data_IF_742660503485
#
_entry.id   IF_742660503485
#
_cell.length_a   1.000
_cell.length_b   1.000
_cell.length_c   1.000
_cell.angle_alpha   90.00
_cell.angle_beta   90.00
_cell.angle_gamma   90.00
#
_symmetry.space_group_name_H-M   'P 1'
#
loop_
_entity.id
_entity.type
_entity.pdbx_description
1 polymer ?
#
# COMPACT_ATOMS: atom_id res chain seq x y z
N UNK A 1 29.55 -20.21 16.41
CA UNK A 1 30.24 -21.32 16.07
C UNK A 1 29.95 -21.81 14.71
N UNK A 2 28.74 -22.69 14.35
CA UNK A 2 28.54 -22.62 13.13
C UNK A 2 28.12 -21.77 12.09
N UNK A 3 28.09 -20.61 11.99
CA UNK A 3 28.83 -19.53 11.04
C UNK A 3 30.38 -19.42 10.74
N UNK A 4 31.09 -19.66 11.86
CA UNK A 4 32.34 -19.27 11.98
C UNK A 4 33.13 -20.50 11.09
N UNK A 5 32.60 -22.11 11.36
CA UNK A 5 33.14 -23.37 10.60
C UNK A 5 32.60 -22.88 9.20
N UNK A 6 31.62 -22.25 8.97
CA UNK A 6 31.60 -22.20 6.99
C UNK A 6 31.97 -20.42 6.93
N UNK A 7 32.80 -20.25 7.47
CA UNK A 7 33.54 -18.97 6.95
C UNK A 7 32.96 -17.92 7.25
N UNK A 8 32.01 -17.87 7.71
CA UNK A 8 30.72 -16.56 7.73
C UNK A 8 31.24 -15.56 9.37
N UNK A 9 32.26 -14.54 8.63
CA UNK A 9 32.73 -13.92 9.83
C UNK A 9 31.40 -12.65 9.75
N UNK A 10 30.88 -12.25 10.27
CA UNK A 10 29.69 -11.08 10.78
C UNK A 10 30.84 -9.63 10.79
N UNK A 11 30.40 -8.66 9.59
CA UNK A 11 30.83 -7.33 9.05
C UNK A 11 32.42 -7.97 8.82
N UNK A 12 33.31 -9.28 8.06
CA UNK A 12 33.73 -9.13 7.10
C UNK A 12 33.43 -9.54 6.16
N UNK A 13 33.77 -8.77 5.03
CA UNK A 13 33.45 -8.43 3.59
C UNK A 13 31.94 -8.00 3.41
N UNK A 14 31.70 -7.01 4.84
CA UNK A 14 30.06 -6.17 4.61
C UNK A 14 29.05 -7.14 5.18
N UNK A 15 29.30 -8.63 5.42
CA UNK A 15 28.70 -9.47 5.72
C UNK A 15 27.77 -9.02 6.89
N UNK A 16 26.56 -8.98 7.08
CA UNK A 16 25.59 -8.59 7.79
C UNK A 16 24.36 -10.14 8.20
N UNK A 17 24.40 -9.53 9.53
CA UNK A 17 23.81 -10.78 10.44
C UNK A 17 22.00 -10.12 10.81
N UNK A 18 21.39 -10.89 10.18
CA UNK A 18 19.86 -10.07 10.09
C UNK A 18 18.91 -11.05 11.46
N UNK A 19 18.41 -10.95 12.20
CA UNK A 19 17.13 -11.73 12.90
C UNK A 19 15.83 -11.81 11.94
N UNK A 20 14.75 -12.94 11.77
CA UNK A 20 13.67 -12.61 11.61
C UNK A 20 12.70 -12.32 12.87
N UNK A 21 12.14 -11.19 13.02
CA UNK A 21 11.51 -10.70 13.96
C UNK A 21 9.69 -11.53 13.88
N UNK A 22 9.45 -12.31 14.46
CA UNK A 22 8.26 -12.93 14.44
C UNK A 22 7.72 -13.95 15.36
N UNK A 23 8.88 -14.36 16.58
CA UNK A 23 8.43 -14.67 17.54
C UNK A 23 8.31 -13.31 18.96
N UNK A 24 6.78 -13.48 19.44
CA UNK A 24 6.87 -12.49 20.67
C UNK A 24 7.96 -11.74 21.08
N UNK A 25 8.67 -13.11 21.62
CA UNK A 25 9.69 -12.94 22.59
C UNK A 25 10.85 -12.04 21.86
N UNK A 26 11.02 -12.19 20.53
CA UNK A 26 12.56 -11.86 20.24
C UNK A 26 11.76 -10.13 19.28
N UNK A 27 10.54 -10.04 19.56
CA UNK A 27 10.28 -8.36 19.30
C UNK A 27 10.27 -7.77 21.10
N UNK A 28 9.40 -8.33 21.97
CA UNK A 28 9.47 -7.33 23.09
C UNK A 28 10.86 -8.06 24.10
N UNK A 29 11.94 -8.55 23.59
CA UNK A 29 13.03 -8.50 23.97
C UNK A 29 14.40 -7.99 23.00
N UNK A 30 13.94 -7.25 22.11
CA UNK A 30 14.63 -6.33 20.65
C UNK A 30 16.07 -6.08 21.38
N UNK A 31 16.16 -5.46 22.26
CA UNK A 31 17.54 -4.78 22.81
C UNK A 31 18.41 -6.21 23.50
N UNK A 32 18.08 -6.89 23.68
CA UNK A 32 19.46 -8.19 24.01
C UNK A 32 19.22 -8.60 22.28
N UNK A 33 18.66 -8.79 21.40
CA UNK A 33 19.02 -9.20 20.77
C UNK A 33 19.78 -8.76 19.33
N UNK A 34 19.26 -7.22 19.65
CA UNK A 34 20.76 -6.36 19.17
C UNK A 34 21.94 -6.49 19.38
N UNK A 35 22.51 -6.82 19.67
CA UNK A 35 23.81 -7.74 20.67
C UNK A 35 24.28 -8.49 19.59
N UNK A 36 23.74 -9.47 19.49
CA UNK A 36 23.56 -10.71 18.12
C UNK A 36 23.44 -10.04 16.73
N UNK A 37 22.43 -9.04 16.78
CA UNK A 37 22.06 -8.95 15.20
C UNK A 37 22.61 -7.83 14.71
N UNK A 38 22.51 -7.41 12.97
CA UNK A 38 22.78 -5.91 12.49
C UNK A 38 21.64 -5.30 12.20
N UNK A 39 19.93 -6.25 12.61
CA UNK A 39 18.86 -6.02 12.60
C UNK A 39 18.07 -6.78 12.20
N UNK A 40 16.79 -6.37 12.04
CA UNK A 40 15.37 -7.51 12.14
C UNK A 40 14.90 -7.22 10.26
N UNK A 41 13.31 -8.73 10.30
CA UNK A 41 12.97 -8.76 9.38
C UNK A 41 11.69 -9.44 9.99
N UNK A 42 10.83 -8.44 10.21
CA UNK A 42 9.75 -8.66 10.52
C UNK A 42 8.71 -9.86 9.42
N UNK A 43 8.51 -10.93 10.37
CA UNK A 43 7.87 -12.07 9.60
C UNK A 43 6.08 -11.79 10.11
N UNK A 44 6.20 -11.01 9.49
CA UNK A 44 4.63 -10.21 10.13
C UNK A 44 3.12 -11.55 10.05
N UNK A 45 3.23 -12.66 9.12
CA UNK A 45 2.31 -13.86 9.03
C UNK A 45 2.37 -14.43 10.75
N UNK A 46 3.56 -15.10 10.76
CA UNK A 46 3.90 -15.94 11.49
C UNK A 46 3.54 -15.17 13.45
N UNK A 47 4.31 -13.87 13.27
CA UNK A 47 4.04 -12.63 14.32
C UNK A 47 2.46 -12.85 14.98
N UNK A 48 1.33 -12.50 13.65
CA UNK A 48 0.26 -12.12 13.71
C UNK A 48 -0.47 -13.63 14.14
N UNK A 49 0.39 -15.07 14.11
CA UNK A 49 -0.01 -16.17 14.26
C UNK A 49 0.10 -16.48 15.92
N UNK A 50 1.43 -16.07 15.87
CA UNK A 50 1.93 -16.03 17.48
C UNK A 50 1.57 -15.27 18.44
N UNK A 51 1.30 -13.76 17.88
CA UNK A 51 0.66 -12.92 18.96
C UNK A 51 -0.98 -13.74 19.47
N UNK A 52 -1.59 -14.10 18.60
CA UNK A 52 -2.76 -14.70 18.30
C UNK A 52 -2.99 -16.05 19.16
N UNK A 53 -2.31 -16.60 18.95
CA UNK A 53 -2.33 -18.27 18.99
C UNK A 53 -2.83 -18.90 18.34
N UNK A 54 -3.53 -18.23 17.32
CA UNK A 54 -4.25 -18.70 16.46
C UNK A 54 -3.65 -19.36 14.79
N UNK A 55 -4.01 -20.36 14.35
CA UNK A 55 -3.13 -21.05 12.88
C UNK A 55 -4.40 -20.58 11.63
N UNK A 56 -3.53 -19.74 11.16
CA UNK A 56 -4.11 -19.09 9.93
C UNK A 56 -4.33 -20.30 9.00
N UNK A 57 -3.88 -21.53 8.78
CA UNK A 57 -4.59 -22.58 8.18
C UNK A 57 -5.82 -22.92 9.01
N UNK A 58 -6.25 -22.54 9.99
CA UNK A 58 -7.41 -23.37 10.71
C UNK A 58 -8.51 -22.48 10.08
N UNK A 59 -9.21 -23.78 9.01
CA UNK A 59 -10.76 -23.16 8.16
C UNK A 59 -11.39 -22.58 9.38
N UNK A 60 -11.90 -22.43 10.53
CA UNK A 60 -12.70 -22.29 11.57
C UNK A 60 -12.57 -21.09 11.93
N UNK A 61 -10.99 -20.62 11.96
CA UNK A 61 -10.86 -19.14 12.38
C UNK A 61 -10.89 -18.18 11.12
N UNK A 62 -9.99 -18.94 10.06
CA UNK A 62 -10.47 -17.98 9.15
C UNK A 62 -11.68 -17.36 8.75
N UNK A 63 -13.01 -17.61 8.83
CA UNK A 63 -14.22 -16.49 8.60
C UNK A 63 -14.20 -15.70 10.09
N UNK A 64 -13.73 -16.08 11.22
CA UNK A 64 -14.26 -15.34 12.19
C UNK A 64 -12.32 -14.01 12.33
N UNK A 65 -11.39 -14.83 11.72
CA UNK A 65 -10.39 -13.61 11.48
C UNK A 65 -11.05 -11.94 11.50
N UNK A 66 -11.90 -11.67 10.41
CA UNK A 66 -12.45 -10.18 10.23
C UNK A 66 -12.98 -9.86 11.73
N UNK A 67 -13.82 -10.41 11.84
CA UNK A 67 -14.90 -10.22 13.60
C UNK A 67 -14.15 -10.05 14.45
N UNK A 68 -13.27 -10.63 14.67
CA UNK A 68 -12.90 -10.11 16.16
C UNK A 68 -11.13 -9.69 15.64
N UNK A 69 -10.74 -8.81 14.59
CA UNK A 69 -10.26 -8.52 14.38
C UNK A 69 -8.60 -9.11 14.72
N UNK A 70 -8.11 -10.09 14.26
CA UNK A 70 -6.67 -10.70 14.34
C UNK A 70 -6.43 -11.15 12.74
N UNK A 71 -5.61 -9.99 12.41
CA UNK A 71 -5.38 -9.56 11.09
C UNK A 71 -3.84 -8.93 11.58
N UNK A 72 -3.02 -9.02 10.20
CA UNK A 72 -1.66 -8.30 10.35
C UNK A 72 -1.74 -7.11 10.66
N UNK A 73 -2.97 -6.06 10.60
CA UNK A 73 -3.11 -4.87 10.72
C UNK A 73 -3.92 -4.66 11.55
N UNK A 74 -3.81 -5.80 13.07
CA UNK A 74 -4.81 -5.30 14.26
C UNK A 74 -3.94 -4.06 14.91
N UNK A 75 -4.43 -3.73 15.99
CA UNK A 75 -3.49 -2.72 16.99
C UNK A 75 -2.56 -3.38 17.63
N UNK A 76 -2.71 -4.88 18.02
CA UNK A 76 -1.88 -5.64 18.90
C UNK A 76 -0.57 -5.57 18.05
N UNK A 77 -0.81 -6.39 16.63
CA UNK A 77 0.93 -6.63 16.04
C UNK A 77 1.29 -5.00 15.80
N UNK A 78 0.46 -3.61 15.20
CA UNK A 78 0.85 -2.51 15.27
C UNK A 78 1.67 -2.41 16.34
N UNK A 79 1.39 -2.51 17.72
CA UNK A 79 2.09 -2.09 18.81
C UNK A 79 3.23 -2.60 18.97
N UNK A 80 3.04 -4.27 18.46
CA UNK A 80 4.53 -4.94 18.36
C UNK A 80 5.41 -4.41 17.54
N UNK A 81 4.96 -3.79 16.41
CA UNK A 81 5.97 -3.81 14.66
C UNK A 81 6.44 -2.44 15.59
N UNK A 82 5.86 -1.27 16.02
CA UNK A 82 5.98 -0.35 16.63
C UNK A 82 6.93 -0.48 17.70
N UNK A 83 7.09 -1.25 18.75
CA UNK A 83 7.89 -1.71 19.36
C UNK A 83 9.47 -2.16 19.22
N UNK A 84 9.23 -3.39 18.24
CA UNK A 84 10.51 -3.59 17.62
C UNK A 84 11.45 -2.66 17.24
N UNK A 85 10.54 -1.54 16.65
CA UNK A 85 11.12 -0.30 15.38
C UNK A 85 11.98 0.60 16.24
N UNK A 86 10.74 0.92 17.61
CA UNK A 86 12.11 1.72 17.96
C UNK A 86 13.39 1.42 19.32
N UNK A 87 12.68 0.26 19.67
CA UNK A 87 13.51 -0.55 20.08
C UNK A 87 15.32 -0.84 19.42
N UNK A 88 14.86 -1.12 18.34
CA UNK A 88 16.34 -1.56 17.35
C UNK A 88 16.74 -0.09 17.13
N UNK A 89 16.41 0.80 16.55
CA UNK A 89 16.64 2.02 16.28
C UNK A 89 17.43 2.90 17.43
N UNK A 90 17.02 2.65 18.75
CA UNK A 90 17.48 2.94 19.83
C UNK A 90 18.94 2.44 20.06
N UNK A 91 18.90 1.41 19.23
CA UNK A 91 20.60 0.14 19.03
C UNK A 91 21.35 0.60 18.19
N UNK A 92 20.25 1.54 16.92
CA UNK A 92 21.28 2.07 15.62
C UNK A 92 21.29 0.49 15.15
N UNK A 93 20.02 -0.07 14.70
CA UNK A 93 19.70 -1.56 13.97
C UNK A 93 18.56 -1.39 13.09
N UNK A 94 18.56 -1.59 12.17
CA UNK A 94 17.63 -1.55 10.71
C UNK A 94 16.42 -2.48 11.15
N UNK A 95 15.58 -2.30 10.86
CA UNK A 95 14.19 -3.09 10.59
C UNK A 95 13.66 -3.03 9.46
N UNK A 96 13.73 -4.13 8.74
CA UNK A 96 13.25 -4.70 7.35
C UNK A 96 11.17 -5.54 7.78
N UNK A 97 10.55 -5.13 7.15
CA UNK A 97 9.52 -6.28 6.95
C UNK A 97 9.44 -6.62 6.02
N UNK A 98 9.21 -8.26 5.66
CA UNK A 98 8.50 -9.29 4.58
C UNK A 98 7.42 -9.76 4.97
N UNK A 99 6.69 -9.91 4.07
CA UNK A 99 5.07 -10.98 3.98
C UNK A 99 4.17 -9.80 3.13
N UNK A 100 3.18 -10.37 2.97
CA UNK A 100 1.67 -10.31 1.87
C UNK A 100 1.73 -8.78 2.39
N UNK A 101 1.03 -8.52 3.84
CA UNK A 101 0.52 -7.22 4.52
C UNK A 101 0.70 -6.23 3.68
N UNK A 102 2.17 -5.68 3.74
CA UNK A 102 2.65 -4.57 3.13
C UNK A 102 1.75 -4.37 1.52
N UNK A 103 1.95 -5.43 0.74
CA UNK A 103 1.17 -5.65 -0.61
C UNK A 103 -0.35 -5.33 -0.55
N UNK A 104 -0.61 -6.36 0.05
CA UNK A 104 -2.60 -6.58 -0.21
C UNK A 104 -2.89 -5.20 0.55
N UNK A 105 -2.29 -4.67 1.69
CA UNK A 105 -2.92 -3.51 2.39
C UNK A 105 -2.15 -2.01 3.00
N UNK A 106 -2.52 -1.00 2.15
CA UNK A 106 -2.03 0.29 1.74
C UNK A 106 -2.06 0.96 3.22
N UNK A 107 -2.77 1.00 4.11
CA UNK A 107 -2.93 1.79 5.68
C UNK A 107 -1.69 0.76 6.28
N UNK A 108 -1.69 -0.88 6.17
CA UNK A 108 -0.23 -1.15 6.58
C UNK A 108 0.54 -0.46 5.89
N UNK A 109 0.85 -0.43 5.13
CA UNK A 109 1.73 -0.03 4.21
C UNK A 109 2.63 1.60 4.87
N UNK A 110 1.48 2.76 4.90
CA UNK A 110 1.13 3.85 5.37
C UNK A 110 2.15 3.74 7.23
N UNK A 111 0.97 2.77 7.96
CA UNK A 111 1.75 2.60 9.67
C UNK A 111 2.98 2.13 9.22
N UNK A 112 3.79 1.56 8.52
CA UNK A 112 5.08 1.45 8.59
C UNK A 112 6.03 2.13 8.19
N UNK A 113 5.65 3.12 7.13
CA UNK A 113 6.31 4.25 7.40
C UNK A 113 5.87 5.54 8.04
N UNK A 114 5.18 5.78 8.67
CA UNK A 114 4.99 6.67 9.85
C UNK A 114 5.78 6.44 11.14
N UNK A 115 5.90 4.99 10.88
CA UNK A 115 6.95 4.38 11.93
C UNK A 115 8.67 4.34 11.68
N UNK A 116 8.56 4.94 10.68
CA UNK A 116 10.27 5.28 9.78
C UNK A 116 10.91 3.74 9.21
N UNK A 117 10.24 2.53 9.16
CA UNK A 117 10.31 1.76 9.09
C UNK A 117 11.70 1.62 7.83
N UNK A 118 13.02 0.92 7.66
CA UNK A 118 14.16 0.98 7.40
C UNK A 118 13.93 0.00 5.67
N UNK A 119 13.01 -0.96 5.32
CA UNK A 119 12.40 -1.26 4.46
C UNK A 119 11.18 -2.51 4.32
N UNK A 120 10.77 -2.31 2.85
CA UNK A 120 9.34 -2.84 2.44
C UNK A 120 9.70 -3.67 1.69
N UNK A 121 9.91 -5.16 2.14
CA UNK A 121 10.04 -6.09 0.64
C UNK A 121 8.09 -5.97 0.47
N UNK A 122 8.30 -6.17 -1.17
CA UNK A 122 6.49 -6.16 -1.64
C UNK A 122 6.82 -7.43 -3.13
N UNK A 123 5.27 -7.55 -3.03
CA UNK A 123 5.21 -8.77 -3.96
C UNK A 123 5.70 -7.55 -5.38
N UNK A 124 5.80 -8.53 -6.51
CA UNK A 124 6.25 -8.03 -7.65
C UNK A 124 5.16 -6.93 -7.95
N UNK A 125 3.51 -7.81 -8.22
CA UNK A 125 2.50 -7.26 -9.10
C UNK A 125 2.31 -5.65 -8.32
N UNK A 126 2.44 -5.70 -7.10
CA UNK A 126 2.45 -4.78 -5.83
C UNK A 126 3.29 -3.69 -5.79
N UNK A 127 4.31 -3.99 -6.71
CA UNK A 127 5.77 -3.07 -6.47
C UNK A 127 5.89 -1.70 -6.45
N UNK A 128 4.92 -1.69 -8.17
CA UNK A 128 4.97 -0.38 -8.36
C UNK A 128 3.75 0.85 -7.67
N UNK A 129 2.86 -0.12 -7.35
CA UNK A 129 1.49 0.59 -6.35
C UNK A 129 2.43 0.86 -4.89
N UNK A 130 3.15 0.32 -4.12
CA UNK A 130 4.04 0.12 -3.16
C UNK A 130 4.59 1.24 -2.98
N UNK A 131 5.51 1.49 -4.24
CA UNK A 131 5.82 2.70 -4.25
C UNK A 131 5.87 3.80 -4.52
N UNK A 132 4.32 3.91 -4.88
CA UNK A 132 3.68 5.39 -5.03
C UNK A 132 3.10 5.67 -3.83
N UNK A 133 2.33 4.39 -2.95
CA UNK A 133 1.87 4.82 -1.55
C UNK A 133 3.56 5.20 -0.84
N UNK A 134 4.28 4.70 -0.70
CA UNK A 134 5.37 4.79 -0.05
C UNK A 134 5.81 6.51 0.01
N UNK A 135 6.15 7.20 -1.25
CA UNK A 135 6.10 8.61 -2.24
C UNK A 135 5.17 9.21 -1.03
N UNK A 136 3.67 8.31 -1.26
CA UNK A 136 2.24 9.76 -1.44
C UNK A 136 2.66 9.65 0.18
N UNK A 137 3.26 8.67 1.15
CA UNK A 137 2.92 8.80 2.88
C UNK A 137 4.27 9.86 3.09
N UNK A 138 5.35 9.45 2.57
CA UNK A 138 6.28 10.37 3.02
C UNK A 138 6.45 11.96 2.80
N UNK A 139 5.35 12.13 1.70
CA UNK A 139 5.01 13.93 1.80
C UNK A 139 4.49 14.09 2.06
N UNK A 140 3.10 13.56 2.38
CA UNK A 140 2.02 13.85 3.23
C UNK A 140 2.44 14.03 5.09
N UNK A 141 2.77 12.74 5.46
CA UNK A 141 3.64 12.90 6.77
C UNK A 141 4.55 14.19 6.97
N UNK A 142 5.43 14.19 6.41
CA UNK A 142 6.26 15.62 6.56
C UNK A 142 6.08 16.90 6.23
N UNK A 143 5.41 17.10 5.15
CA UNK A 143 4.34 18.52 5.05
C UNK A 143 3.43 19.30 5.42
N UNK A 144 2.46 18.17 5.62
CA UNK A 144 0.99 18.43 6.58
C UNK A 144 0.66 18.74 7.83
N UNK A 145 -0.26 19.26 8.09
CA UNK A 145 -0.70 19.05 9.73
C UNK A 145 -1.63 17.72 9.95
N UNK A 146 -1.96 17.22 10.78
CA UNK A 146 -2.76 16.37 10.85
C UNK A 146 -3.95 16.50 10.82
N UNK A 147 -4.77 17.72 10.92
CA UNK A 147 -6.35 17.54 9.96
C UNK A 147 -6.26 17.62 8.40
N UNK A 148 -5.18 18.22 7.74
CA UNK A 148 -4.62 18.31 6.10
C UNK A 148 -4.57 16.44 6.03
N UNK A 149 -3.57 15.93 6.76
CA UNK A 149 -3.01 14.59 6.62
C UNK A 149 -4.39 13.73 5.98
N UNK A 150 -5.70 14.08 7.10
CA UNK A 150 -6.56 12.90 6.98
C UNK A 150 -7.69 13.33 5.49
N UNK A 151 -7.57 14.88 5.13
CA UNK A 151 -8.22 14.87 3.84
C UNK A 151 -7.32 14.36 2.57
N UNK A 152 -6.21 14.83 2.77
CA UNK A 152 -5.38 14.00 1.73
C UNK A 152 -5.35 12.54 1.62
N UNK A 153 -5.28 11.48 2.82
CA UNK A 153 -5.54 10.18 2.64
C UNK A 153 -6.91 10.34 1.92
N UNK A 154 -8.06 10.71 2.43
CA UNK A 154 -9.05 10.26 1.87
C UNK A 154 -9.21 10.66 0.29
N UNK A 155 -8.69 11.69 0.23
CA UNK A 155 -8.93 12.01 -1.32
C UNK A 155 -8.05 11.16 -2.37
N UNK A 156 -6.62 10.34 -2.05
CA UNK A 156 -5.22 9.62 -2.14
C UNK A 156 -6.37 8.47 -2.17
N UNK A 157 -7.44 7.88 -1.44
CA UNK A 157 -7.75 6.66 -1.29
C UNK A 157 -9.09 6.87 -2.09
N UNK A 158 -10.08 7.91 -2.54
CA UNK A 158 -11.12 8.24 -2.78
C UNK A 158 -10.55 7.81 -4.50
N UNK A 159 -9.67 8.69 -5.10
CA UNK A 159 -8.94 8.57 -6.28
C UNK A 159 -8.81 6.90 -6.64
N UNK A 160 -7.75 5.96 -5.63
CA UNK A 160 -7.59 4.44 -6.39
C UNK A 160 -9.03 3.70 -6.56
N UNK A 161 -9.87 4.30 -5.37
CA UNK A 161 -11.24 3.31 -5.72
C UNK A 161 -11.97 3.69 -7.03
N UNK A 162 -11.74 4.69 -7.75
CA UNK A 162 -12.79 5.28 -8.85
C UNK A 162 -11.73 4.26 -9.74
N UNK A 163 -10.47 4.44 -9.79
CA UNK A 163 -9.68 3.25 -10.55
C UNK A 163 -9.84 1.96 -10.47
N UNK A 164 -9.77 1.58 -9.61
CA UNK A 164 -10.17 0.38 -9.55
C UNK A 164 -11.17 -0.52 -10.46
N UNK A 165 -12.97 1.01 -9.50
CA UNK A 165 -13.99 0.64 -10.22
C UNK A 165 -14.02 0.27 -11.83
N UNK A 166 -13.16 1.41 -12.82
CA UNK A 166 -13.23 1.57 -14.00
C UNK A 166 -12.13 0.58 -14.32
N UNK A 167 -11.26 -0.44 -13.73
CA UNK A 167 -9.93 -0.84 -14.73
C UNK A 167 -10.42 -2.25 -15.12
N UNK A 168 -11.55 -2.39 -14.70
CA UNK A 168 -11.81 -4.29 -15.46
C UNK A 168 -13.10 -3.65 -16.64
N UNK A 169 -13.42 -2.66 -16.82
CA UNK A 169 -14.81 -2.09 -17.81
C UNK A 169 -13.67 -1.49 -18.46
N UNK A 170 -12.71 -1.00 -18.25
CA UNK A 170 -11.97 -0.21 -19.29
C UNK A 170 -10.75 -1.57 -20.38
N UNK A 171 -10.46 -2.30 -19.50
CA UNK A 171 -9.98 -3.70 -20.17
C UNK A 171 -11.07 -4.50 -21.35
N UNK A 172 -12.03 -4.44 -20.91
CA UNK A 172 -13.27 -5.03 -22.08
C UNK A 172 -13.50 -3.82 -22.66
N UNK A 173 -13.57 -3.01 -22.75
CA UNK A 173 -13.79 -2.12 -23.80
C UNK A 173 -12.62 -1.93 -24.88
N UNK A 174 -11.70 -1.66 -23.97
CA UNK A 174 -10.32 -1.66 -25.45
C UNK A 174 -10.65 -3.03 -25.95
N UNK A 175 -10.35 -3.93 -25.18
CA UNK A 175 -10.54 -5.38 -25.97
C UNK A 175 -11.61 -5.41 -27.24
N UNK A 176 -13.16 -5.10 -26.54
CA UNK A 176 -13.88 -4.87 -27.55
C UNK A 176 -13.77 -4.20 -28.98
N UNK A 177 -13.18 -2.85 -28.97
CA UNK A 177 -12.63 -1.94 -29.88
C UNK A 177 -11.49 -2.95 -30.95
N UNK A 178 -10.40 -3.64 -30.04
CA UNK A 178 -9.63 -3.90 -30.86
C UNK A 178 -9.85 -5.18 -31.38
N UNK A 179 -10.81 -6.22 -31.03
CA UNK A 179 -11.10 -7.18 -31.93
C UNK A 179 -12.61 -7.10 -33.30
N UNK A 180 -12.94 -5.86 -33.40
CA UNK A 180 -14.18 -5.17 -34.22
C UNK A 180 -13.40 -4.43 -35.08
N UNK A 181 -11.58 -4.19 -35.08
CA UNK A 181 -11.13 -3.32 -36.30
C UNK A 181 -11.18 -4.39 -37.16
N UNK A 182 -12.39 -3.77 -38.32
CA UNK A 182 -12.59 -4.13 -39.61
C UNK A 182 -13.88 -4.83 -39.80
N UNK A 183 -14.47 -4.55 -38.76
CA UNK A 183 -16.06 -4.87 -38.78
C UNK A 183 -16.82 -3.30 -38.28
N UNK A 184 -18.10 -3.03 -38.63
CA UNK A 184 -19.27 -2.23 -38.36
C UNK A 184 -19.03 -2.54 -36.80
N UNK A 185 -18.24 -1.09 -35.88
CA UNK A 185 -18.43 -0.90 -34.40
C UNK A 185 -19.73 -0.26 -34.55
N UNK A 186 -20.09 -0.41 -33.38
CA UNK A 186 -21.25 0.69 -32.43
C UNK A 186 -20.22 1.50 -32.29
N UNK A 187 -20.64 2.93 -32.87
CA UNK A 187 -19.78 4.25 -32.21
C UNK A 187 -19.74 4.44 -31.02
N UNK A 188 -20.06 4.14 -30.17
CA UNK A 188 -20.98 4.01 -29.03
C UNK A 188 -19.99 3.45 -27.97
N UNK A 189 -19.31 2.45 -28.27
CA UNK A 189 -18.12 1.40 -27.92
C UNK A 189 -16.80 2.49 -27.80
N UNK A 190 -16.80 2.52 -29.09
CA UNK A 190 -15.46 3.27 -29.57
C UNK A 190 -15.40 4.71 -28.50
N UNK A 191 -16.24 5.43 -28.79
CA UNK A 191 -16.30 6.72 -27.52
C UNK A 191 -16.71 6.27 -25.83
N UNK A 192 -17.31 5.52 -25.70
CA UNK A 192 -16.96 4.82 -24.33
C UNK A 192 -15.63 4.42 -23.80
N UNK A 193 -15.19 3.73 -24.61
CA UNK A 193 -13.45 3.39 -24.70
C UNK A 193 -12.33 4.47 -24.54
N UNK A 194 -12.86 5.50 -25.35
CA UNK A 194 -11.78 6.90 -25.38
C UNK A 194 -12.21 7.87 -24.08
N UNK A 195 -13.44 7.80 -23.64
CA UNK A 195 -13.90 8.48 -22.77
C UNK A 195 -12.95 7.75 -21.31
N UNK A 196 -13.39 6.28 -20.98
CA UNK A 196 -12.99 5.74 -19.94
C UNK A 196 -11.95 5.61 -20.08
N UNK A 197 -10.78 5.67 -20.90
CA UNK A 197 -9.39 5.86 -21.50
C UNK A 197 -9.16 7.41 -20.70
N UNK A 198 -9.69 8.58 -21.40
CA UNK A 198 -8.85 9.63 -20.59
C UNK A 198 -9.41 9.76 -19.17
N UNK A 199 -10.60 9.39 -18.60
CA UNK A 199 -10.74 9.47 -17.43
C UNK A 199 -9.47 8.79 -16.47
N UNK A 200 -9.18 7.37 -16.72
CA UNK A 200 -8.30 6.63 -15.89
C UNK A 200 -6.55 7.33 -15.87
N UNK A 201 -6.71 8.41 -17.22
CA UNK A 201 -5.12 8.72 -17.30
C UNK A 201 -5.27 10.38 -16.71
N UNK A 202 -6.61 10.45 -16.22
CA UNK A 202 -6.77 11.75 -15.79
C UNK A 202 -6.93 12.05 -14.31
N UNK A 203 -7.55 10.84 -13.91
CA UNK A 203 -7.59 10.02 -12.22
C UNK A 203 -6.10 9.80 -11.78
N UNK A 204 -5.43 9.32 -12.81
CA UNK A 204 -3.54 9.07 -12.11
C UNK A 204 -3.03 10.32 -12.27
N UNK A 205 -3.29 11.15 -12.96
CA UNK A 205 -2.25 12.34 -13.03
C UNK A 205 -2.76 13.26 -11.66
N UNK A 206 -4.18 13.58 -11.81
CA UNK A 206 -4.42 14.24 -10.52
C UNK A 206 -3.99 14.09 -9.07
N UNK A 207 -4.05 12.53 -8.59
CA UNK A 207 -3.32 12.06 -7.64
C UNK A 207 -1.81 12.10 -7.31
N UNK A 208 -1.24 12.47 -8.77
CA UNK A 208 0.38 12.27 -8.57
C UNK A 208 0.45 13.85 -8.48
N UNK A 209 -0.38 14.85 -9.20
CA UNK A 209 -0.19 16.45 -9.45
C UNK A 209 -0.22 16.66 -8.06
N UNK A 210 -1.41 16.06 -7.06
CA UNK A 210 -1.88 16.69 -5.67
C UNK A 210 -0.67 16.71 -5.13
N UNK A 211 -0.28 15.15 -5.01
CA UNK A 211 1.13 15.13 -4.15
C UNK A 211 2.19 16.27 -4.67
N UNK A 212 2.54 16.10 -5.41
CA UNK A 212 3.82 16.90 -6.20
C UNK A 212 3.75 18.16 -5.85
N UNK A 213 2.23 19.02 -5.88
CA UNK A 213 2.00 20.52 -5.69
C UNK A 213 2.21 20.41 -3.99
N UNK A 214 2.12 19.38 -3.30
CA UNK A 214 2.41 19.22 -1.36
C UNK A 214 3.98 19.83 -1.23
N UNK A 215 4.74 18.52 -2.48
CA UNK A 215 6.10 18.27 -2.22
C UNK A 215 7.03 19.22 -2.46
N UNK A 216 6.18 20.34 -3.20
CA UNK A 216 6.86 21.54 -3.87
C UNK A 216 6.61 22.38 -3.05
N UNK A 217 5.51 22.68 -2.12
CA UNK A 217 4.76 23.76 -1.30
C UNK A 217 4.16 24.82 -1.94
N UNK A 218 3.90 24.13 -3.43
CA UNK A 218 2.80 25.23 -4.15
C UNK A 218 1.64 25.34 -3.89
N UNK A 219 1.50 25.53 -2.85
CA UNK A 219 -0.13 26.28 -2.43
C UNK A 219 0.37 27.03 -1.05
N UNK A 220 -0.91 27.93 -1.07
CA UNK A 220 -0.67 28.99 0.39
C UNK A 220 -1.77 28.20 1.63
N UNK A 221 -2.67 27.89 0.97
CA UNK A 221 -3.65 26.85 1.65
C UNK A 221 -4.10 25.73 1.28
N UNK A 222 -4.00 24.56 1.87
CA UNK A 222 -4.18 22.95 1.44
C UNK A 222 -4.98 23.16 1.45
N UNK A 223 -6.65 23.68 2.12
CA UNK A 223 -7.77 23.61 1.64
C UNK A 223 -8.10 24.13 0.28
N UNK A 224 -7.87 25.24 -0.35
CA UNK A 224 -7.95 25.75 -1.50
C UNK A 224 -7.32 24.26 -3.13
N UNK A 225 -5.66 23.92 -2.17
CA UNK A 225 -5.23 22.83 -2.98
C UNK A 225 -6.43 21.65 -3.22
N UNK A 226 -6.67 21.16 -1.82
CA UNK A 226 -7.39 19.95 -1.85
C UNK A 226 -9.10 20.19 -2.86
N UNK A 227 -9.78 21.23 -2.16
CA UNK A 227 -10.74 21.70 -3.27
C UNK A 227 -10.38 21.94 -4.64
N UNK A 228 -9.37 22.00 -5.26
CA UNK A 228 -9.06 22.45 -6.78
C UNK A 228 -9.02 20.97 -7.42
N UNK A 229 -8.43 20.10 -6.78
CA UNK A 229 -8.20 18.69 -6.77
C UNK A 229 -9.78 17.74 -6.95
N UNK A 230 -10.73 17.83 -5.44
CA UNK A 230 -11.51 17.19 -5.20
C UNK A 230 -12.87 17.77 -6.43
N UNK A 231 -12.70 18.44 -6.67
CA UNK A 231 -13.70 19.02 -7.50
C UNK A 231 -13.56 18.07 -9.14
N UNK A 232 -12.68 17.99 -9.43
CA UNK A 232 -12.54 16.99 -11.03
C UNK A 232 -12.56 15.51 -10.32
N UNK A 233 -12.46 15.25 -9.27
CA UNK A 233 -13.00 13.75 -8.34
C UNK A 233 -14.37 13.61 -8.52
N UNK A 234 -14.83 14.66 -7.98
CA UNK A 234 -16.47 14.09 -7.68
C UNK A 234 -17.03 14.27 -9.37
N UNK A 235 -16.76 15.27 -10.27
CA UNK A 235 -17.08 14.90 -12.05
C UNK A 235 -16.62 13.57 -12.50
N UNK A 236 -15.90 12.77 -12.06
CA UNK A 236 -15.73 11.61 -12.48
C UNK A 236 -16.75 10.98 -11.63
N UNK A 237 -16.69 10.97 -10.44
CA UNK A 237 -17.75 10.08 -9.51
C UNK A 237 -19.33 10.30 -10.14
N UNK A 238 -19.46 11.74 -11.25
CA UNK A 238 -20.79 11.31 -11.71
C UNK A 238 -20.43 11.01 -12.53
N UNK A 239 -19.55 11.23 -13.64
CA UNK A 239 -19.47 10.34 -14.87
C UNK A 239 -19.41 8.93 -15.08
N UNK A 240 -18.50 8.25 -14.29
CA UNK A 240 -18.21 7.21 -14.63
C UNK A 240 -19.53 6.37 -14.46
N UNK A 241 -20.69 6.44 -13.33
CA UNK A 241 -21.70 5.65 -13.48
C UNK A 241 -22.34 5.50 -14.45
N UNK A 242 -22.69 7.12 -15.46
CA UNK A 242 -23.38 6.55 -16.88
C UNK A 242 -22.94 5.84 -17.90
N UNK A 243 -21.14 6.08 -17.93
CA UNK A 243 -19.94 5.55 -19.25
C UNK A 243 -20.89 4.01 -18.46
N UNK A 244 -20.59 3.57 -17.25
CA UNK A 244 -21.08 1.89 -17.08
C UNK A 244 -22.26 1.33 -17.29
N UNK A 245 -23.50 2.71 -17.55
CA UNK A 245 -24.60 1.80 -17.57
C UNK A 245 -25.19 2.45 -19.18
N UNK A 246 -24.64 2.67 -20.00
CA UNK A 246 -24.19 2.60 -21.22
C UNK A 246 -23.70 1.42 -21.95
N UNK A 247 -22.35 1.18 -21.32
CA UNK A 247 -22.03 -0.41 -21.50
C UNK A 247 -22.21 -1.58 -21.27
N UNK A 248 -23.24 -1.56 -19.80
CA UNK A 248 -24.17 -3.01 -19.66
C UNK A 248 -24.94 -3.66 -21.06
N UNK A 249 -25.15 -2.76 -21.82
CA UNK A 249 -25.99 -3.11 -22.89
C UNK A 249 -25.23 -3.99 -23.89
N UNK A 250 -23.62 -3.91 -23.49
CA UNK A 250 -22.57 -4.45 -24.34
C UNK A 250 -22.09 -6.28 -23.62
N UNK A 251 -23.01 -5.81 -22.63
CA UNK A 251 -22.36 -6.91 -21.31
C UNK A 251 -21.41 -6.87 -20.98
N UNK A 252 -20.70 -5.59 -20.40
CA UNK A 252 -19.25 -5.15 -19.36
C UNK A 252 -20.75 -4.35 -18.07
N UNK A 253 -19.94 -5.24 -17.53
CA UNK A 253 -20.44 -4.79 -15.83
C UNK A 253 -19.07 -4.51 -15.08
#
# INVERSE_FOLDING_TARGET
DIMLSEGLIRGREGLQVYCMAEIPSNIFCADIFCTYFDGFSIGSNDLTQLIYGAGRDNEKLIPLSKDYNYITNSEAIRRAIKHLIQVAHDHKKKVGICGQAPSDDPEFLRFLVREEIDSISLNFDTFARGRINTWRTEIIEAELDDESKVKAYKFLSDCDDLVERIRVPRGKLRNMVRKSRGKNIDNRIAENSDKIDGIFKELANISYLFVKEIDNGDFDDFSQLYEKYNRRLLEFGKTIPNIRRSIREFGIY
#
